data_IF_503531038563
#
_entry.id   IF_503531038563
#
_cell.length_a   1.000
_cell.length_b   1.000
_cell.length_c   1.000
_cell.angle_alpha   90.00
_cell.angle_beta   90.00
_cell.angle_gamma   90.00
#
_symmetry.space_group_name_H-M   'P 1'
#
loop_
_entity.id
_entity.type
_entity.pdbx_description
1 polymer ?
#
# COMPACT_ATOMS: atom_id res chain seq x y z
N UNK A 1 8.15 21.89 22.77
CA UNK A 1 9.65 22.72 22.63
C UNK A 1 10.12 22.68 23.95
N UNK A 2 8.96 23.11 24.98
CA UNK A 2 9.24 24.04 26.04
C UNK A 2 8.84 22.35 27.99
N UNK A 3 8.85 21.00 26.94
CA UNK A 3 8.10 20.20 27.28
C UNK A 3 6.55 19.96 27.74
N UNK A 4 5.83 21.03 27.03
CA UNK A 4 4.52 21.34 26.92
C UNK A 4 3.58 20.39 25.89
N UNK A 5 2.84 19.29 25.35
CA UNK A 5 2.33 18.80 25.02
C UNK A 5 1.80 20.16 23.32
N UNK A 6 2.02 19.84 22.47
CA UNK A 6 1.70 20.26 21.49
C UNK A 6 0.04 19.70 20.85
N UNK A 7 -0.58 18.70 21.47
CA UNK A 7 -1.53 17.95 21.09
C UNK A 7 -1.35 17.36 19.56
N UNK A 8 -0.61 17.48 19.04
CA UNK A 8 0.16 16.86 17.65
C UNK A 8 0.97 15.51 17.88
N UNK A 9 0.25 14.41 17.59
CA UNK A 9 0.77 12.76 17.71
C UNK A 9 2.03 12.93 16.21
N UNK A 10 2.75 12.27 15.84
CA UNK A 10 2.99 11.66 14.78
C UNK A 10 3.85 9.72 15.21
N UNK A 11 3.96 9.11 14.16
CA UNK A 11 5.07 7.68 14.08
C UNK A 11 3.91 7.27 14.92
N UNK A 12 4.84 6.86 15.68
CA UNK A 12 4.69 5.79 17.23
C UNK A 12 4.24 6.60 18.33
N UNK A 13 3.67 7.47 18.56
CA UNK A 13 3.07 8.03 19.18
C UNK A 13 1.57 8.43 19.04
N UNK A 14 1.41 8.19 18.07
CA UNK A 14 -0.16 7.52 17.46
C UNK A 14 -0.80 5.66 18.62
N UNK A 15 0.19 5.78 18.95
CA UNK A 15 0.12 4.18 19.82
C UNK A 15 -1.11 5.09 20.71
N UNK A 16 -0.21 6.03 21.56
CA UNK A 16 -0.74 6.62 22.58
C UNK A 16 -2.57 6.90 22.85
N UNK A 17 -2.78 7.40 21.65
CA UNK A 17 -4.18 7.51 21.34
C UNK A 17 -5.11 6.66 21.02
N UNK A 18 -4.52 5.60 20.01
CA UNK A 18 -5.53 4.35 19.63
C UNK A 18 -5.47 3.51 20.62
N UNK A 19 -4.32 3.36 21.56
CA UNK A 19 -4.55 2.43 22.67
C UNK A 19 -5.81 3.06 23.69
N UNK A 20 -6.47 3.80 23.11
CA UNK A 20 -7.60 4.69 24.54
C UNK A 20 -8.77 4.96 23.33
N UNK A 21 -8.50 4.86 22.21
CA UNK A 21 -9.98 5.03 21.23
C UNK A 21 -10.74 4.10 21.84
N UNK A 22 -11.92 4.20 21.32
CA UNK A 22 -13.00 2.94 21.52
C UNK A 22 -12.56 2.03 19.95
N UNK A 23 -12.85 1.04 20.58
CA UNK A 23 -13.44 0.09 19.62
C UNK A 23 -14.32 -0.42 18.72
N UNK A 24 -14.42 -0.12 17.66
CA UNK A 24 -15.90 -0.41 16.81
C UNK A 24 -16.12 -2.07 17.04
N UNK A 25 -17.36 -2.09 17.11
CA UNK A 25 -17.62 -3.63 17.32
C UNK A 25 -18.48 -3.91 15.87
N UNK A 26 -18.52 -4.78 15.44
CA UNK A 26 -19.17 -5.53 13.85
C UNK A 26 -20.21 -4.54 13.10
N UNK A 27 -20.91 -4.28 14.19
CA UNK A 27 -21.99 -3.48 13.98
C UNK A 27 -21.93 -1.95 13.67
N UNK A 28 -21.11 -1.63 14.41
CA UNK A 28 -20.02 -0.04 14.07
C UNK A 28 -19.79 -0.28 12.25
N UNK A 29 -18.83 -1.28 12.24
CA UNK A 29 -18.29 -1.69 10.88
C UNK A 29 -18.92 -1.41 9.37
N UNK A 30 -20.06 -2.44 10.28
CA UNK A 30 -21.46 -2.65 9.02
C UNK A 30 -21.85 -1.14 8.88
N UNK A 31 -22.17 -0.07 9.67
CA UNK A 31 -22.61 1.36 9.34
C UNK A 31 -21.45 1.78 8.80
N UNK A 32 -20.12 1.66 9.13
CA UNK A 32 -19.16 2.66 8.88
C UNK A 32 -18.61 2.73 7.11
N UNK A 33 -18.84 0.92 6.62
CA UNK A 33 -18.61 0.97 5.50
C UNK A 33 -20.13 0.93 4.39
N UNK A 34 -21.27 1.07 4.87
CA UNK A 34 -22.42 1.23 4.44
C UNK A 34 -22.41 2.64 4.07
N UNK A 35 -22.17 3.96 4.54
CA UNK A 35 -22.31 5.14 5.03
C UNK A 35 -21.30 5.17 3.70
N UNK A 36 -19.67 4.80 3.43
CA UNK A 36 -18.73 4.76 2.46
C UNK A 36 -19.20 4.38 1.19
N UNK A 37 -20.01 3.28 1.39
CA UNK A 37 -20.12 2.77 -0.05
C UNK A 37 -21.37 3.68 -0.67
N UNK A 38 -22.00 4.52 0.36
CA UNK A 38 -23.17 5.33 -0.53
C UNK A 38 -22.65 6.92 -0.73
N UNK A 39 -21.54 7.31 0.05
CA UNK A 39 -20.64 8.61 -0.49
C UNK A 39 -19.90 8.16 -1.92
N UNK A 40 -19.48 6.42 -2.10
CA UNK A 40 -18.54 6.31 -3.29
C UNK A 40 -19.47 6.47 -4.41
N UNK A 41 -20.51 5.44 -4.29
CA UNK A 41 -21.79 5.60 -4.80
C UNK A 41 -22.11 6.92 -5.36
N UNK A 42 -22.62 8.24 -4.86
CA UNK A 42 -22.52 9.38 -5.01
C UNK A 42 -21.66 9.83 -5.95
N UNK A 43 -20.52 9.31 -6.30
CA UNK A 43 -18.95 10.16 -7.17
C UNK A 43 -19.52 8.81 -8.12
N UNK A 44 -20.05 8.23 -8.58
CA UNK A 44 -19.98 6.90 -9.52
C UNK A 44 -19.17 5.85 -9.32
N UNK A 45 -18.68 5.69 -8.33
CA UNK A 45 -17.56 5.07 -7.99
C UNK A 45 -18.05 2.99 -7.76
N UNK A 46 -18.39 2.22 -8.45
CA UNK A 46 -18.88 1.12 -8.39
C UNK A 46 -17.62 0.06 -7.86
N UNK A 47 -16.38 0.20 -7.60
CA UNK A 47 -15.77 -0.67 -7.33
C UNK A 47 -14.12 -0.38 -6.71
N UNK A 48 -14.03 -0.13 -5.71
CA UNK A 48 -12.43 -0.21 -4.73
C UNK A 48 -11.93 -0.75 -3.81
N UNK A 49 -10.66 -0.91 -4.37
CA UNK A 49 -9.56 -1.58 -3.41
C UNK A 49 -9.80 -0.94 -1.86
N UNK A 50 -9.16 -1.50 -0.86
CA UNK A 50 -9.14 -0.77 0.83
C UNK A 50 -8.18 -1.76 1.32
N UNK A 51 -7.36 -1.26 2.15
CA UNK A 51 -6.59 -1.68 3.16
C UNK A 51 -6.78 -1.67 4.70
N UNK A 52 -8.27 -1.82 5.22
CA UNK A 52 -8.97 -1.47 6.58
C UNK A 52 -8.48 -2.56 7.25
N UNK A 53 -7.63 -3.35 7.22
CA UNK A 53 -7.08 -4.25 8.65
C UNK A 53 -6.29 -3.49 9.70
N UNK A 54 -5.65 -2.24 9.25
CA UNK A 54 -5.35 -1.79 9.84
C UNK A 54 -5.70 -0.57 10.35
N UNK A 55 -6.86 -0.14 10.01
CA UNK A 55 -7.30 1.13 10.54
C UNK A 55 -7.50 1.03 11.76
N UNK A 56 -7.83 0.12 12.53
CA UNK A 56 -8.25 -0.07 13.77
C UNK A 56 -7.29 -1.20 14.53
N UNK A 57 -5.98 -0.94 14.78
CA UNK A 57 -5.50 -1.96 15.19
C UNK A 57 -5.41 -3.02 16.41
N UNK A 58 -6.57 -2.90 16.95
CA UNK A 58 -7.20 -3.64 17.98
C UNK A 58 -7.95 -4.35 17.78
N UNK A 59 -8.97 -4.50 16.31
CA UNK A 59 -9.76 -5.27 15.74
C UNK A 59 -8.89 -6.23 14.83
N UNK A 60 -9.15 -7.47 15.44
CA UNK A 60 -9.31 -8.53 14.07
C UNK A 60 -9.82 -8.44 13.28
N UNK A 61 -8.84 -8.86 12.22
CA UNK A 61 -9.48 -8.24 10.89
C UNK A 61 -10.57 -8.98 9.87
N UNK A 62 -10.56 -10.95 10.63
CA UNK A 62 -11.75 -11.84 10.71
C UNK A 62 -12.94 -10.57 11.23
N UNK A 63 -13.14 -9.75 12.17
CA UNK A 63 -14.25 -9.16 12.12
C UNK A 63 -14.74 -8.11 11.21
N UNK A 64 -13.73 -7.26 10.72
CA UNK A 64 -13.82 -6.57 9.57
C UNK A 64 -14.47 -7.52 8.16
N UNK A 65 -13.98 -8.71 7.92
CA UNK A 65 -14.18 -9.30 6.67
C UNK A 65 -15.53 -10.25 7.13
N UNK A 66 -16.02 -10.28 8.17
CA UNK A 66 -17.32 -10.82 8.45
C UNK A 66 -18.79 -9.74 8.30
N UNK A 67 -18.24 -8.02 8.71
CA UNK A 67 -19.01 -7.42 8.25
C UNK A 67 -18.94 -6.91 6.71
N UNK A 68 -17.95 -6.96 5.95
CA UNK A 68 -18.28 -7.53 5.10
C UNK A 68 -19.28 -8.05 4.16
N UNK A 69 -18.88 -9.45 4.42
CA UNK A 69 -19.86 -10.51 4.07
C UNK A 69 -21.43 -10.65 4.63
N UNK A 70 -21.58 -10.03 5.75
CA UNK A 70 -22.89 -9.82 6.07
C UNK A 70 -23.48 -8.42 5.39
N UNK A 71 -22.99 -7.28 4.87
CA UNK A 71 -23.01 -6.37 4.29
C UNK A 71 -23.78 -6.46 3.44
N UNK A 72 -22.92 -7.98 2.63
CA UNK A 72 -23.52 -8.59 1.09
C UNK A 72 -24.67 -9.23 1.10
N UNK A 73 -24.86 -10.46 2.30
CA UNK A 73 -26.23 -11.02 2.51
C UNK A 73 -27.24 -10.32 3.00
N UNK A 74 -27.05 -8.64 3.31
CA UNK A 74 -28.28 -8.04 3.45
C UNK A 74 -28.53 -6.66 2.39
N UNK A 75 -27.59 -7.30 1.12
CA UNK A 75 -27.87 -6.50 0.05
C UNK A 75 -27.57 -4.83 0.15
N UNK A 76 -26.31 -4.45 1.24
CA UNK A 76 -26.28 -3.26 1.57
C UNK A 76 -24.43 -3.02 1.05
N UNK A 77 -23.87 -3.85 0.94
CA UNK A 77 -22.42 -3.41 -0.16
C UNK A 77 -22.47 -3.69 -1.96
N UNK A 78 -23.06 -2.04 -1.87
CA UNK A 78 -23.16 -1.65 -3.34
C UNK A 78 -21.86 -1.31 -4.13
N UNK A 79 -21.20 -1.15 -3.62
CA UNK A 79 -19.79 -1.27 -4.15
C UNK A 79 -18.41 -2.27 -4.45
N UNK A 80 -18.25 -2.61 -5.15
CA UNK A 80 -17.42 -3.91 -5.12
C UNK A 80 -16.17 -4.10 -4.30
N UNK A 81 -15.88 -4.61 -3.38
CA UNK A 81 -14.27 -4.36 -2.85
C UNK A 81 -13.57 -5.57 -2.82
N UNK A 82 -12.76 -5.24 -2.70
CA UNK A 82 -11.25 -5.92 -3.13
C UNK A 82 -10.61 -5.37 -1.83
N UNK A 83 -10.27 -6.01 -0.53
CA UNK A 83 -9.59 -5.89 0.67
C UNK A 83 -8.19 -6.64 0.24
N UNK A 84 -7.34 -5.44 0.79
CA UNK A 84 -6.04 -5.91 0.71
C UNK A 84 -5.61 -6.20 2.09
N UNK A 85 -5.08 -7.11 1.87
CA UNK A 85 -4.25 -8.10 3.35
C UNK A 85 -3.13 -7.27 3.80
N UNK A 86 -3.34 -6.03 4.61
CA UNK A 86 -2.36 -5.26 5.39
C UNK A 86 -1.70 -6.38 6.42
N UNK A 87 -0.88 -6.84 6.34
CA UNK A 87 -0.63 -7.97 7.17
C UNK A 87 1.41 -7.57 7.27
N UNK A 88 1.63 -7.03 8.67
CA UNK A 88 2.68 -6.50 8.85
C UNK A 88 4.44 -7.34 8.62
N UNK A 89 3.76 -8.73 9.25
CA UNK A 89 4.98 -9.81 9.48
C UNK A 89 4.72 -11.11 8.40
N UNK A 90 5.58 -12.21 8.46
CA UNK A 90 5.68 -13.31 8.48
C UNK A 90 4.79 -14.03 8.81
N UNK A 91 4.66 -14.05 10.08
CA UNK A 91 3.73 -15.30 11.07
C UNK A 91 2.34 -14.68 10.51
N UNK A 92 2.19 -13.67 11.01
CA UNK A 92 0.28 -12.95 10.78
C UNK A 92 0.31 -13.63 8.71
N UNK A 93 0.86 -13.35 8.02
CA UNK A 93 0.85 -13.57 7.01
C UNK A 93 0.65 -15.14 6.63
N UNK A 94 1.45 -16.46 7.20
CA UNK A 94 1.29 -17.53 7.23
C UNK A 94 -0.06 -18.11 7.86
N UNK A 95 -0.33 -17.55 8.94
CA UNK A 95 -1.78 -17.40 9.67
C UNK A 95 -2.67 -17.24 8.84
N UNK A 96 -2.93 -16.15 8.13
CA UNK A 96 -3.51 -15.64 7.53
C UNK A 96 -4.18 -16.68 5.91
N UNK A 97 -2.89 -16.81 5.48
CA UNK A 97 -2.81 -18.45 4.41
C UNK A 97 -3.50 -19.32 4.59
N UNK A 98 -2.70 -19.70 6.02
CA UNK A 98 -3.12 -20.98 6.77
C UNK A 98 -5.20 -20.97 6.76
N UNK A 99 -5.53 -20.35 7.25
CA UNK A 99 -7.08 -19.83 7.67
C UNK A 99 -7.66 -20.09 5.86
N UNK A 100 -7.32 -19.93 4.53
CA UNK A 100 -7.30 -20.11 3.49
C UNK A 100 -7.72 -18.92 2.76
N UNK A 101 -7.30 -17.77 3.15
CA UNK A 101 -7.59 -16.67 2.67
C UNK A 101 -6.00 -16.08 1.60
N UNK A 102 -6.63 -16.08 0.48
CA UNK A 102 -5.70 -15.54 -0.78
C UNK A 102 -6.18 -14.51 -1.67
N UNK A 103 -5.61 -13.86 -2.42
CA UNK A 103 -6.21 -12.94 -3.42
C UNK A 103 -7.18 -13.72 -4.07
N UNK A 104 -8.28 -13.22 -4.33
CA UNK A 104 -9.57 -13.81 -5.25
C UNK A 104 -10.45 -14.57 -4.76
N UNK A 105 -10.01 -15.17 -3.29
CA UNK A 105 -10.83 -15.76 -2.06
C UNK A 105 -12.38 -14.76 -1.78
N UNK A 106 -13.28 -15.05 -2.08
CA UNK A 106 -14.49 -14.37 -1.87
C UNK A 106 -15.51 -14.44 -2.53
N UNK A 107 -16.61 -13.40 -2.66
CA UNK A 107 -17.79 -13.25 -3.95
C UNK A 107 -17.60 -12.13 -4.93
N UNK A 108 -18.73 -11.70 -5.20
CA UNK A 108 -18.74 -10.87 -6.47
C UNK A 108 -18.80 -9.57 -5.70
N UNK A 109 -18.66 -9.00 -4.60
CA UNK A 109 -18.95 -8.32 -3.98
C UNK A 109 -17.73 -7.59 -2.72
N UNK A 110 -17.26 -8.81 -2.72
CA UNK A 110 -16.06 -8.74 -1.37
C UNK A 110 -15.23 -9.90 -1.94
N UNK A 111 -13.96 -9.78 -1.96
CA UNK A 111 -12.67 -10.30 -2.35
C UNK A 111 -11.85 -9.60 -1.23
N UNK A 112 -10.63 -10.87 -1.08
CA UNK A 112 -9.69 -10.95 -0.24
C UNK A 112 -8.49 -10.44 -1.86
N UNK A 113 -8.02 -9.23 -1.51
CA UNK A 113 -7.28 -8.76 -2.48
C UNK A 113 -5.85 -8.95 -2.35
N UNK A 114 -4.43 -8.47 -2.55
CA UNK A 114 -3.41 -8.50 -2.75
C UNK A 114 -2.91 -8.53 -1.24
N UNK A 115 -1.98 -9.06 -1.46
CA UNK A 115 -1.01 -8.89 0.10
C UNK A 115 -0.49 -7.31 0.29
N UNK A 116 -0.83 -6.35 0.98
CA UNK A 116 -0.15 -4.75 1.06
C UNK A 116 0.53 -4.74 2.63
N UNK A 117 1.92 -4.22 1.34
CA UNK A 117 3.33 -3.90 2.25
C UNK A 117 3.41 -2.21 2.42
N UNK A 118 3.65 -1.93 3.35
CA UNK A 118 4.28 -0.38 3.66
C UNK A 118 5.77 -0.32 3.59
N UNK A 119 6.47 -0.33 2.65
CA UNK A 119 7.89 0.08 2.85
C UNK A 119 8.50 1.19 3.15
N UNK A 120 8.34 2.03 3.07
CA UNK A 120 8.81 3.20 3.60
C UNK A 120 7.47 4.44 4.37
N UNK A 121 8.04 5.66 4.40
CA UNK A 121 7.24 6.92 4.72
C UNK A 121 7.31 7.81 3.72
N UNK A 122 6.92 9.35 3.84
CA UNK A 122 6.85 9.84 2.77
C UNK A 122 7.41 10.84 2.45
N UNK A 123 7.75 11.36 1.28
CA UNK A 123 7.93 12.58 0.88
C UNK A 123 8.59 13.67 1.32
N UNK A 124 7.23 14.13 2.21
CA UNK A 124 6.89 15.77 3.03
C UNK A 124 7.72 15.67 4.28
N UNK A 125 7.50 14.05 5.02
CA UNK A 125 8.12 13.85 6.31
C UNK A 125 9.85 13.69 6.04
N UNK A 126 10.24 13.38 4.94
CA UNK A 126 11.59 13.47 4.91
C UNK A 126 11.72 11.06 5.36
N UNK A 127 10.89 10.65 5.35
CA UNK A 127 11.31 9.46 6.00
C UNK A 127 10.71 8.61 4.87
N UNK A 128 10.43 8.62 2.93
CA UNK A 128 10.72 8.25 2.12
C UNK A 128 12.18 7.68 1.84
N UNK A 129 12.27 6.55 1.86
CA UNK A 129 13.77 5.74 1.88
C UNK A 129 14.38 5.98 0.25
N UNK A 130 15.22 6.38 0.59
CA UNK A 130 15.96 7.53 -1.23
C UNK A 130 17.28 6.64 -0.82
N UNK A 131 17.97 6.63 -2.27
CA UNK A 131 19.20 6.09 -2.91
C UNK A 131 19.85 6.97 -2.08
N UNK A 132 19.85 8.34 -2.08
CA UNK A 132 21.15 9.59 -1.71
C UNK A 132 20.38 10.64 -0.72
N UNK A 133 20.57 10.84 -0.07
CA UNK A 133 20.11 12.25 1.66
C UNK A 133 18.98 13.19 0.40
N UNK A 134 18.64 13.54 1.36
CA UNK A 134 17.39 14.66 0.82
C UNK A 134 18.17 15.86 0.98
N UNK A 135 17.75 16.98 -0.07
CA UNK A 135 18.88 18.03 -0.57
C UNK A 135 18.59 18.82 0.12
N UNK A 136 17.32 18.98 0.98
CA UNK A 136 17.29 19.84 2.25
C UNK A 136 17.81 19.35 3.65
N UNK A 137 18.26 18.31 3.79
CA UNK A 137 18.51 17.62 4.97
C UNK A 137 19.84 16.37 4.35
N UNK A 138 20.87 16.67 4.56
CA UNK A 138 21.68 15.73 4.07
C UNK A 138 22.37 14.96 5.83
N UNK A 139 21.28 14.83 6.36
CA UNK A 139 21.65 13.70 7.19
C UNK A 139 21.14 12.28 7.97
N UNK A 140 19.64 12.37 6.11
CA UNK A 140 19.05 11.46 6.06
C UNK A 140 18.84 11.07 4.89
N UNK A 141 18.57 9.98 4.60
CA UNK A 141 17.94 9.02 3.47
C UNK A 141 16.06 8.49 3.66
N UNK A 142 15.69 8.95 4.84
CA UNK A 142 14.84 8.17 4.84
C UNK A 142 14.34 6.91 5.41
N UNK A 143 13.48 6.10 5.98
CA UNK A 143 13.52 4.84 6.80
C UNK A 143 12.64 4.15 5.87
N UNK A 144 13.33 2.61 5.83
CA UNK A 144 12.70 1.99 5.73
C UNK A 144 11.89 0.89 6.80
N UNK A 145 10.66 0.12 6.54
CA UNK A 145 9.80 -0.66 7.08
C UNK A 145 10.45 -1.60 7.11
N UNK A 146 11.17 -2.16 6.27
CA UNK A 146 11.38 -4.01 5.96
C UNK A 146 12.98 -3.86 5.61
N UNK A 147 13.57 -4.98 6.23
CA UNK A 147 14.72 -5.11 5.69
C UNK A 147 15.13 -6.08 4.13
N UNK A 148 15.84 -5.82 3.40
CA UNK A 148 15.89 -7.07 2.00
C UNK A 148 15.31 -8.14 2.53
N UNK A 149 15.73 -9.08 3.36
CA UNK A 149 15.90 -10.37 3.52
C UNK A 149 14.33 -10.66 4.26
N UNK A 150 13.40 -9.22 4.89
CA UNK A 150 12.14 -9.45 5.21
C UNK A 150 11.16 -9.49 3.94
N UNK A 151 11.79 -8.49 3.17
CA UNK A 151 11.11 -8.51 2.09
C UNK A 151 10.96 -10.04 0.92
N UNK A 152 11.99 -10.04 0.78
CA UNK A 152 12.40 -11.15 -0.08
C UNK A 152 11.29 -12.70 0.86
N UNK A 153 11.23 -12.88 1.90
CA UNK A 153 10.80 -13.82 2.50
C UNK A 153 8.88 -13.67 2.63
N UNK A 154 8.84 -12.22 2.34
CA UNK A 154 7.29 -12.16 2.26
C UNK A 154 6.79 -12.12 1.06
N UNK A 155 7.27 -11.51 0.32
CA UNK A 155 6.87 -11.60 -1.03
C UNK A 155 6.96 -12.74 -2.11
N UNK A 156 8.20 -13.33 -1.37
CA UNK A 156 8.20 -14.89 -1.67
C UNK A 156 7.05 -16.06 -1.67
N UNK A 157 7.45 -16.08 0.10
CA UNK A 157 5.62 -16.54 0.46
C UNK A 157 4.54 -16.37 0.04
N UNK A 158 4.03 -15.28 -0.15
CA UNK A 158 3.07 -14.75 -0.40
C UNK A 158 2.84 -14.78 -2.10
N UNK A 159 3.91 -14.99 -2.98
CA UNK A 159 4.03 -15.55 -4.66
C UNK A 159 3.02 -16.53 -4.43
N UNK A 160 4.27 -17.92 -3.72
CA UNK A 160 4.25 -18.91 -3.83
C UNK A 160 2.95 -19.56 -3.54
N UNK A 161 1.94 -18.88 -2.69
CA UNK A 161 0.83 -19.30 -2.04
C UNK A 161 -0.32 -18.67 -2.63
N UNK A 162 -0.54 -17.85 -4.16
CA UNK A 162 -1.37 -17.36 -4.75
C UNK A 162 -1.47 -16.34 -4.24
N UNK A 163 -1.29 -15.67 -3.21
CA UNK A 163 -1.43 -13.69 -3.23
C UNK A 163 -0.49 -12.74 -4.14
N UNK A 164 -1.51 -11.77 -5.06
CA UNK A 164 -1.06 -10.99 -5.25
C UNK A 164 -0.06 -10.17 -4.20
N UNK A 165 0.97 -9.04 -4.36
CA UNK A 165 1.65 -8.72 -3.61
C UNK A 165 1.31 -6.81 -4.37
N UNK A 166 1.01 -6.16 -2.71
CA UNK A 166 1.28 -4.54 -3.34
C UNK A 166 2.27 -3.66 -2.72
N UNK A 167 2.83 -3.06 -2.97
CA UNK A 167 3.59 -2.34 -2.11
C UNK A 167 3.87 -0.97 -2.14
N UNK A 168 3.91 -0.07 -0.84
CA UNK A 168 4.01 1.39 -0.58
C UNK A 168 5.18 1.64 -0.99
N UNK A 169 5.52 2.48 -2.27
CA UNK A 169 6.98 2.84 -2.14
C UNK A 169 6.88 4.29 -2.90
N UNK A 170 7.60 5.24 -1.89
CA UNK A 170 7.50 6.63 -2.03
C UNK A 170 8.87 6.74 -2.81
N UNK A 171 10.18 6.29 -1.84
CA UNK A 171 11.41 6.56 -2.28
C UNK A 171 11.82 5.60 -3.12
N UNK A 172 12.94 5.90 -4.12
CA UNK A 172 13.77 5.11 -5.04
C UNK A 172 14.43 3.79 -4.42
N UNK A 173 15.24 4.12 -3.51
CA UNK A 173 15.70 2.87 -2.91
C UNK A 173 14.85 1.79 -1.97
N UNK A 174 13.58 2.23 -1.49
CA UNK A 174 12.56 0.73 -1.15
C UNK A 174 12.45 0.50 -2.71
N UNK A 175 12.03 1.34 -3.77
CA UNK A 175 11.44 0.58 -5.11
C UNK A 175 12.03 -0.67 -5.73
N UNK A 176 13.40 -0.05 -5.40
CA UNK A 176 14.63 -1.38 -5.79
C UNK A 176 14.73 -2.20 -4.85
N UNK A 177 14.72 -2.20 -3.70
CA UNK A 177 14.57 -3.20 -2.67
C UNK A 177 12.97 -4.46 -2.79
N UNK A 178 12.16 -3.36 -3.67
CA UNK A 178 11.09 -4.12 -3.45
C UNK A 178 10.83 -4.78 -5.30
N UNK A 179 11.15 -4.21 -5.83
CA UNK A 179 11.52 -4.73 -7.75
C UNK A 179 12.19 -5.63 -7.49
N UNK A 180 13.94 -5.54 -6.64
CA UNK A 180 14.61 -7.00 -6.13
C UNK A 180 13.88 -8.20 -5.62
N UNK A 181 13.08 -7.99 -4.55
CA UNK A 181 12.23 -9.28 -4.02
C UNK A 181 11.26 -9.86 -4.79
N UNK A 182 10.73 -8.96 -6.07
CA UNK A 182 9.45 -9.56 -6.89
C UNK A 182 10.33 -10.34 -7.69
N UNK A 183 11.26 -9.71 -8.33
CA UNK A 183 11.94 -10.36 -9.53
C UNK A 183 12.67 -11.60 -8.46
N UNK A 184 13.19 -12.03 -7.66
CA UNK A 184 13.51 -13.10 -7.16
C UNK A 184 12.66 -14.28 -7.10
N UNK A 185 11.17 -14.02 -6.37
CA UNK A 185 9.93 -14.48 -6.38
C UNK A 185 9.81 -15.06 -7.57
N UNK A 186 9.76 -14.32 -8.50
CA UNK A 186 8.84 -14.68 -10.20
C UNK A 186 9.99 -15.46 -10.84
N UNK A 187 11.41 -15.17 -10.67
CA UNK A 187 12.33 -16.20 -10.94
C UNK A 187 12.19 -17.88 -10.72
N UNK A 188 11.83 -17.40 -9.22
CA UNK A 188 11.71 -19.05 -8.56
C UNK A 188 10.26 -20.23 -8.44
N UNK A 189 9.41 -18.60 -8.60
CA UNK A 189 8.33 -19.51 -9.24
C UNK A 189 7.29 -18.68 -10.59
N UNK A 190 7.89 -18.78 -11.61
CA UNK A 190 7.08 -18.18 -12.94
C UNK A 190 5.29 -18.04 -13.03
N UNK A 191 4.79 -17.51 -13.28
CA UNK A 191 3.59 -16.56 -12.98
C UNK A 191 3.53 -15.49 -14.28
N UNK A 192 2.60 -15.88 -15.04
CA UNK A 192 3.03 -14.63 -16.04
C UNK A 192 1.65 -13.47 -15.25
N UNK A 193 0.59 -14.05 -15.25
CA UNK A 193 -0.47 -12.96 -14.59
C UNK A 193 -0.49 -12.55 -13.23
N UNK A 194 0.94 -12.50 -12.55
CA UNK A 194 1.02 -12.18 -11.19
C UNK A 194 0.54 -11.25 -10.61
N UNK A 195 -0.27 -9.93 -11.08
CA UNK A 195 -0.32 -8.60 -10.79
C UNK A 195 0.25 -8.13 -9.63
N UNK A 196 1.61 -8.36 -9.23
CA UNK A 196 2.10 -7.31 -8.34
C UNK A 196 2.93 -6.10 -8.77
N UNK A 197 2.53 -5.04 -7.88
CA UNK A 197 2.91 -4.23 -8.24
C UNK A 197 3.09 -2.91 -7.21
N UNK A 198 3.25 -1.54 -7.61
CA UNK A 198 4.06 -0.89 -6.32
C UNK A 198 2.72 0.36 -6.14
N UNK A 199 2.78 1.12 -5.34
CA UNK A 199 1.94 1.96 -4.98
C UNK A 199 2.56 3.04 -4.94
N UNK A 200 2.01 4.45 -5.26
CA UNK A 200 2.32 5.53 -5.69
C UNK A 200 3.29 5.87 -6.55
N UNK A 201 4.20 4.94 -6.99
CA UNK A 201 5.60 4.97 -7.59
C UNK A 201 5.92 6.65 -8.19
N UNK A 202 6.35 6.97 -6.64
CA UNK A 202 6.28 8.50 -6.71
C UNK A 202 7.95 8.84 -7.23
N UNK A 203 8.83 8.08 -6.79
CA UNK A 203 10.23 8.69 -7.10
C UNK A 203 10.74 7.21 -7.97
N UNK A 204 11.18 7.52 -8.85
CA UNK A 204 11.51 6.56 -9.99
C UNK A 204 12.90 6.93 -10.59
N UNK A 205 13.68 5.80 -11.45
CA UNK A 205 14.82 6.45 -12.23
C UNK A 205 14.37 5.33 -13.27
N UNK A 206 14.91 5.71 -14.21
CA UNK A 206 15.07 5.16 -15.87
C UNK A 206 15.01 3.89 -15.71
N UNK A 207 16.38 2.95 -14.83
CA UNK A 207 16.03 1.64 -14.21
C UNK A 207 15.28 0.76 -14.05
N UNK A 208 14.42 1.62 -13.05
CA UNK A 208 13.17 1.32 -11.91
C UNK A 208 11.85 0.85 -13.41
N UNK A 209 11.94 2.37 -14.40
CA UNK A 209 10.83 2.31 -15.24
C UNK A 209 11.13 1.28 -16.07
N UNK A 210 12.19 1.10 -16.36
CA UNK A 210 12.89 0.20 -17.38
C UNK A 210 12.20 -1.27 -16.79
N UNK A 211 12.26 -1.73 -15.45
CA UNK A 211 11.93 -2.76 -14.56
C UNK A 211 10.47 -3.13 -14.35
N UNK A 212 9.84 -1.75 -14.51
CA UNK A 212 8.04 -2.55 -14.51
C UNK A 212 7.71 -2.80 -15.52
N UNK A 213 8.33 -2.59 -16.56
CA UNK A 213 8.03 -3.01 -18.06
C UNK A 213 8.51 -4.94 -18.45
N UNK A 214 9.77 -4.52 -17.72
CA UNK A 214 10.32 -6.21 -18.02
C UNK A 214 9.25 -7.08 -16.99
N UNK A 215 9.39 -6.66 -15.75
CA UNK A 215 8.78 -8.05 -15.04
C UNK A 215 7.23 -7.47 -14.89
N UNK A 216 6.56 -6.72 -15.60
CA UNK A 216 4.65 -6.87 -15.93
C UNK A 216 4.44 -6.17 -14.25
N UNK A 217 5.15 -5.39 -14.00
CA UNK A 217 4.29 -5.08 -12.53
C UNK A 217 3.35 -4.25 -12.67
N UNK A 218 2.29 -3.99 -11.81
CA UNK A 218 1.52 -2.53 -11.95
C UNK A 218 1.67 -1.83 -11.42
N UNK A 219 1.71 -0.30 -11.78
CA UNK A 219 1.32 0.73 -10.87
C UNK A 219 0.39 1.25 -10.33
N UNK A 220 0.04 1.52 -8.78
CA UNK A 220 -1.17 1.86 -8.68
C UNK A 220 -0.50 3.51 -8.14
N UNK A 221 -1.37 4.01 -8.97
CA UNK A 221 -0.56 6.09 -8.98
C UNK A 221 -1.98 6.54 -8.49
N UNK A 222 -1.37 7.88 -7.81
CA UNK A 222 -2.36 8.65 -7.30
C UNK A 222 -1.92 10.09 -7.53
N UNK A 223 -2.75 10.57 -9.21
CA UNK A 223 -2.50 11.92 -9.94
C UNK A 223 -2.71 13.11 -8.63
N UNK A 224 -3.59 12.96 -7.67
CA UNK A 224 -3.89 13.97 -6.75
C UNK A 224 -2.44 14.63 -6.07
N UNK A 225 -1.19 13.61 -5.43
CA UNK A 225 -0.28 13.99 -5.04
C UNK A 225 0.55 14.81 -5.68
N UNK A 226 0.51 14.77 -7.33
CA UNK A 226 0.66 15.87 -8.21
C UNK A 226 0.51 17.55 -7.28
N UNK A 227 -0.52 17.86 -7.13
CA UNK A 227 -0.78 19.33 -6.62
C UNK A 227 -0.75 19.03 -5.36
N UNK A 228 0.14 18.48 -4.47
CA UNK A 228 0.36 18.58 -2.78
C UNK A 228 2.10 18.76 -3.35
N UNK A 229 2.42 17.80 -3.51
CA UNK A 229 3.75 17.61 -3.94
C UNK A 229 4.65 18.48 -4.51
N UNK A 230 4.07 19.05 -5.86
CA UNK A 230 4.88 19.87 -6.88
C UNK A 230 5.73 21.03 -6.64
N UNK A 231 5.16 21.79 -5.12
CA UNK A 231 5.80 22.89 -4.67
C UNK A 231 7.30 22.19 -3.67
N UNK A 232 7.08 21.32 -3.09
CA UNK A 232 8.36 20.73 -2.49
C UNK A 232 9.09 19.54 -3.10
N UNK A 233 9.09 18.73 -4.26
CA UNK A 233 9.72 18.01 -4.51
C UNK A 233 11.12 18.40 -5.05
N UNK A 234 11.33 19.66 -5.78
CA UNK A 234 12.81 20.04 -6.31
C UNK A 234 13.28 20.36 -4.54
N UNK A 235 13.11 20.91 -3.73
CA UNK A 235 13.34 21.14 -2.57
C UNK A 235 13.86 19.78 -1.78
N UNK A 236 13.23 18.43 -1.64
CA UNK A 236 13.70 17.37 -1.20
C UNK A 236 14.01 16.63 -1.96
N UNK A 237 14.45 16.83 -3.19
CA UNK A 237 15.06 15.68 -3.94
C UNK A 237 16.33 16.28 -5.43
N UNK A 238 16.17 17.59 -5.32
CA UNK A 238 17.26 18.30 -6.33
C UNK A 238 16.42 18.30 -7.90
N UNK A 239 16.73 19.14 -8.46
CA UNK A 239 15.95 19.00 -9.65
C UNK A 239 16.43 17.84 -10.75
N UNK A 240 17.43 17.44 -10.21
CA UNK A 240 18.05 16.34 -10.98
C UNK A 240 16.93 14.85 -11.30
N UNK A 241 17.18 14.97 -10.09
CA UNK A 241 16.10 13.36 -9.34
C UNK A 241 14.67 13.66 -9.58
N UNK A 242 14.21 15.03 -9.86
CA UNK A 242 12.94 15.65 -9.24
C UNK A 242 12.07 15.22 -10.61
N UNK A 243 13.12 15.05 -12.06
CA UNK A 243 12.77 14.92 -13.28
C UNK A 243 12.23 13.33 -13.04
N UNK A 244 12.56 12.80 -12.46
CA UNK A 244 12.06 11.12 -12.50
C UNK A 244 10.94 10.90 -11.23
N UNK A 245 10.17 11.90 -10.98
CA UNK A 245 9.09 12.06 -9.93
C UNK A 245 7.70 11.84 -10.87
N UNK A 246 6.78 11.40 -10.66
CA UNK A 246 5.60 11.56 -10.32
C UNK A 246 5.35 11.12 -12.18
N UNK A 247 6.41 9.85 -12.50
CA UNK A 247 6.47 9.65 -14.04
C UNK A 247 5.39 8.27 -15.06
N UNK A 248 3.85 8.89 -14.25
CA UNK A 248 2.78 7.97 -14.80
C UNK A 248 2.51 7.91 -16.12
N UNK A 249 2.77 9.17 -16.56
CA UNK A 249 2.50 8.95 -18.22
C UNK A 249 3.49 8.21 -19.13
N UNK A 250 4.90 8.27 -18.41
CA UNK A 250 6.08 7.43 -19.07
C UNK A 250 5.70 5.43 -18.60
N UNK A 251 4.89 5.50 -17.51
CA UNK A 251 4.48 4.43 -17.27
C UNK A 251 3.31 3.79 -18.29
N UNK A 252 2.65 4.19 -18.40
CA UNK A 252 1.15 4.19 -19.33
C UNK A 252 1.87 4.52 -20.78
N UNK A 253 2.68 5.03 -21.51
CA UNK A 253 3.10 5.03 -22.60
C UNK A 253 4.01 3.47 -22.76
N UNK A 254 4.55 3.21 -22.13
CA UNK A 254 4.96 1.84 -22.14
C UNK A 254 4.56 0.60 -21.69
N UNK A 255 3.14 0.79 -21.80
CA UNK A 255 2.17 -0.50 -21.63
C UNK A 255 1.86 -0.94 -20.06
N UNK A 256 2.78 -0.34 -19.76
CA UNK A 256 2.45 -0.61 -17.83
C UNK A 256 1.17 -0.43 -17.73
N UNK A 257 0.24 -1.48 -16.75
CA UNK A 257 -0.92 -1.31 -16.52
C UNK A 257 -1.02 -0.79 -15.00
N UNK A 258 -1.77 0.49 -15.17
CA UNK A 258 -1.95 1.70 -14.44
C UNK A 258 -2.94 1.48 -13.65
N UNK A 259 -3.39 2.14 -12.33
CA UNK A 259 -4.60 2.34 -11.67
C UNK A 259 -4.71 3.38 -11.06
N UNK A 260 -5.54 4.18 -10.78
CA UNK A 260 -5.76 5.88 -10.09
C UNK A 260 -6.10 5.68 -9.27
#
# INVERSE_FOLDING_TARGET
>A
ENGEPLGIFRENALELVYSKALTPDKESFKKMIHEACKALNSYGVTSAQTDDFVAFPQVDYEVLIAAYQELEKEGKLTVKINQQAQLVNIEDLKEFIGKGYKTGVGSDYFKIGPLKLIGDGSLGARTAYMTQPYNDDDSTCGIPIYTQEQLDEMVEYAHKNGMHVVIHCIGDKIMYMVVEAMEKALKKYPKEDHRHGIVHCQITTKELLDKFKELKLHAYIQSIFLDYDINIVEDRIGKERAKYTYNFKTLMDSGVITSN
#
